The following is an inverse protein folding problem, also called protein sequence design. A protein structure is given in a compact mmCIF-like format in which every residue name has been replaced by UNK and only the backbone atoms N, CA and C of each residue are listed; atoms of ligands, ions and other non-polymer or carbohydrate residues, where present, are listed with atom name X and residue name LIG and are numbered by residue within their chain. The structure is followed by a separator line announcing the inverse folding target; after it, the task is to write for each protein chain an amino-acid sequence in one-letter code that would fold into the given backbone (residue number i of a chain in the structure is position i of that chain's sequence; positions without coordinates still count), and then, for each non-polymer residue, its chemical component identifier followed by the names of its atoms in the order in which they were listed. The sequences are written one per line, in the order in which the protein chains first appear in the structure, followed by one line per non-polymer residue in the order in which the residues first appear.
data_IF_853495727815
#
_entry.id   IF_853495727815
#
_cell.length_a   1.000
_cell.length_b   1.000
_cell.length_c   1.000
_cell.angle_alpha   90.00
_cell.angle_beta   90.00
_cell.angle_gamma   90.00
#
_symmetry.space_group_name_H-M   'P 1'
#
loop_
_entity.id
_entity.type
_entity.pdbx_description
1 polymer ?
#
# COMPACT_ATOMS: atom_id res chain seq x y z
N UNK A 1 6.84 -20.41 12.28
CA UNK A 1 5.80 -18.73 11.60
C UNK A 1 5.24 -19.49 10.62
N UNK A 2 3.80 -19.36 10.03
CA UNK A 2 3.55 -18.93 8.50
C UNK A 2 4.66 -19.08 7.69
N UNK A 3 4.17 -19.70 6.62
CA UNK A 3 5.36 -19.13 5.53
C UNK A 3 4.54 -18.29 5.05
N UNK A 4 5.36 -16.39 4.69
CA UNK A 4 4.83 -15.76 3.73
C UNK A 4 4.07 -15.95 2.39
N UNK A 5 3.34 -16.17 1.61
CA UNK A 5 2.81 -16.66 0.57
C UNK A 5 2.22 -15.28 -0.16
N UNK A 6 2.53 -15.11 -1.31
CA UNK A 6 1.74 -13.88 -2.07
C UNK A 6 0.22 -14.24 -2.57
N UNK A 7 -0.55 -13.55 -2.11
CA UNK A 7 -2.18 -14.01 -2.77
C UNK A 7 -2.38 -14.23 -3.57
N UNK A 8 -2.94 -15.19 -4.15
CA UNK A 8 -3.17 -15.51 -6.19
C UNK A 8 -3.90 -14.31 -6.45
N UNK A 9 -3.16 -14.53 -7.73
CA UNK A 9 -4.47 -13.03 -9.18
C UNK A 9 -5.78 -13.58 -9.14
N UNK A 10 -6.51 -12.44 -8.65
CA UNK A 10 -8.06 -12.97 -8.84
C UNK A 10 -8.35 -12.48 -9.85
N UNK A 11 -9.47 -13.44 -10.38
CA UNK A 11 -10.43 -13.37 -11.86
C UNK A 11 -10.39 -12.04 -12.20
N UNK A 12 -10.84 -11.76 -13.15
CA UNK A 12 -11.45 -10.12 -13.76
C UNK A 12 -12.45 -10.26 -13.06
N UNK A 13 -13.48 -10.99 -13.52
CA UNK A 13 -14.87 -11.38 -13.24
C UNK A 13 -15.12 -10.57 -11.87
N UNK A 14 -14.19 -11.23 -10.53
CA UNK A 14 -14.19 -11.03 -9.48
C UNK A 14 -14.05 -9.48 -9.18
N UNK A 15 -13.02 -9.28 -9.59
CA UNK A 15 -12.39 -7.87 -9.36
C UNK A 15 -13.30 -6.40 -10.26
N UNK A 16 -13.81 -6.93 -11.06
CA UNK A 16 -14.26 -5.72 -11.90
C UNK A 16 -15.18 -6.75 -13.06
N UNK A 17 -16.36 -6.03 -13.29
CA UNK A 17 -17.88 -5.18 -13.38
C UNK A 17 -19.20 -6.37 -12.73
N UNK A 18 -19.02 -6.09 -11.79
CA UNK A 18 -20.68 -6.40 -11.51
C UNK A 18 -21.64 -4.97 -10.92
N UNK A 19 -22.87 -4.56 -11.31
CA UNK A 19 -22.87 -3.15 -10.61
C UNK A 19 -23.66 -3.34 -9.29
N UNK A 20 -24.11 -4.90 -9.06
CA UNK A 20 -24.31 -5.37 -7.43
C UNK A 20 -22.71 -5.25 -6.71
N UNK A 21 -22.09 -5.60 -7.56
CA UNK A 21 -20.54 -5.82 -6.64
C UNK A 21 -19.82 -4.42 -5.97
N UNK A 22 -20.74 -3.63 -6.35
CA UNK A 22 -20.42 -2.27 -5.83
C UNK A 22 -21.08 -1.48 -5.16
N UNK A 23 -20.70 -0.43 -4.09
CA UNK A 23 -21.61 0.56 -3.46
C UNK A 23 -20.55 1.70 -3.30
N UNK A 24 -21.62 2.98 -2.94
CA UNK A 24 -20.91 3.64 -2.19
C UNK A 24 -20.82 3.46 -0.52
N UNK A 25 -19.47 3.94 -0.61
CA UNK A 25 -18.83 4.19 0.83
C UNK A 25 -19.70 4.49 1.74
N UNK A 26 -20.07 4.37 3.04
CA UNK A 26 -20.86 4.74 4.06
C UNK A 26 -20.02 5.31 4.87
N UNK A 27 -20.01 6.58 4.88
CA UNK A 27 -19.51 7.49 5.11
C UNK A 27 -19.86 7.98 6.84
N UNK A 28 -20.87 7.24 7.21
CA UNK A 28 -21.85 7.58 7.77
C UNK A 28 -21.05 6.18 9.61
N UNK A 29 -20.58 5.11 9.02
CA UNK A 29 -19.77 3.73 9.72
C UNK A 29 -18.12 3.80 9.02
N UNK A 30 -17.59 4.81 9.84
CA UNK A 30 -16.54 4.99 9.21
C UNK A 30 -15.43 3.29 10.00
N UNK A 31 -16.08 2.93 10.86
CA UNK A 31 -15.58 1.38 11.56
C UNK A 31 -16.14 0.47 10.08
N UNK A 32 -17.44 0.37 9.53
CA UNK A 32 -17.90 -0.48 8.36
C UNK A 32 -17.02 -0.09 7.28
N UNK A 33 -16.79 1.05 7.05
CA UNK A 33 -16.31 1.10 5.68
C UNK A 33 -14.43 0.83 6.13
N UNK A 34 -13.84 1.41 6.59
CA UNK A 34 -12.43 0.57 6.96
C UNK A 34 -12.30 -0.56 6.82
N UNK A 35 -13.19 -1.49 7.80
CA UNK A 35 -13.15 -2.49 7.67
C UNK A 35 -13.72 -3.20 6.02
N UNK A 36 -14.14 -2.69 5.41
CA UNK A 36 -14.65 -2.82 3.75
C UNK A 36 -13.03 -2.95 3.13
N UNK A 37 -12.40 -1.64 3.52
CA UNK A 37 -11.09 -1.31 2.90
C UNK A 37 -10.23 -2.31 3.13
N UNK A 38 -9.87 -2.50 4.15
CA UNK A 38 -8.73 -3.57 4.68
C UNK A 38 -9.50 -5.14 4.16
N UNK A 39 -10.36 -5.57 3.96
CA UNK A 39 -10.56 -6.86 3.61
C UNK A 39 -10.87 -7.02 2.28
N UNK A 40 -11.15 -6.09 1.61
CA UNK A 40 -10.25 -5.86 0.19
C UNK A 40 -9.12 -5.49 -0.10
N UNK A 41 -8.33 -4.95 0.82
CA UNK A 41 -6.46 -4.97 0.25
C UNK A 41 -6.11 -6.13 0.40
N UNK A 42 -6.63 -6.81 1.53
CA UNK A 42 -5.98 -8.31 1.79
C UNK A 42 -6.54 -9.18 0.48
N UNK A 43 -7.96 -9.39 0.43
CA UNK A 43 -8.24 -10.51 -0.75
C UNK A 43 -7.77 -9.69 -2.35
N UNK A 44 -7.31 -8.66 -2.79
CA UNK A 44 -7.29 -8.30 -4.10
C UNK A 44 -5.92 -7.72 -4.12
N UNK A 45 -4.82 -8.47 -2.89
CA UNK A 45 -3.63 -7.43 -2.64
C UNK A 45 -3.15 -7.75 -4.38
N UNK A 46 -2.80 -8.59 -5.10
CA UNK A 46 -1.81 -9.23 -6.35
C UNK A 46 -2.50 -8.45 -7.47
N UNK A 47 -3.80 -8.30 -7.12
CA UNK A 47 -4.76 -7.37 -8.37
C UNK A 47 -4.54 -5.60 -8.43
N UNK A 48 -4.48 -5.59 -7.14
CA UNK A 48 -3.87 -4.06 -6.43
C UNK A 48 -2.81 -3.68 -7.01
N UNK A 49 -1.55 -4.53 -6.76
CA UNK A 49 0.10 -4.85 -6.91
C UNK A 49 0.01 -4.10 -8.86
N UNK A 50 -1.07 -5.19 -9.39
CA UNK A 50 -1.24 -4.71 -11.29
C UNK A 50 -1.43 -3.83 -11.42
N UNK A 51 -2.45 -3.11 -10.65
CA UNK A 51 -3.36 -1.81 -10.89
C UNK A 51 -2.55 -1.00 -10.93
N UNK A 52 -1.78 -1.07 -9.97
CA UNK A 52 -0.63 0.16 -9.69
C UNK A 52 0.60 0.17 -10.87
N UNK A 53 0.95 -1.15 -11.31
CA UNK A 53 1.77 -1.10 -11.60
C UNK A 53 1.10 -0.52 -13.39
N UNK A 54 0.08 -1.13 -13.83
CA UNK A 54 -0.34 -0.18 -15.34
C UNK A 54 -0.53 1.09 -14.90
N UNK A 55 -1.40 1.45 -14.14
CA UNK A 55 -1.36 3.06 -13.71
C UNK A 55 -0.37 3.69 -13.95
N UNK A 56 0.83 3.23 -13.17
CA UNK A 56 2.20 3.89 -13.40
C UNK A 56 2.97 3.68 -14.42
N UNK A 57 2.70 3.17 -15.51
CA UNK A 57 3.38 2.97 -16.43
C UNK A 57 2.40 3.69 -17.72
N UNK A 58 1.01 3.49 -17.32
CA UNK A 58 0.24 4.86 -18.17
C UNK A 58 0.58 6.08 -17.79
N UNK A 59 0.78 6.82 -16.90
CA UNK A 59 1.56 7.62 -16.43
C UNK A 59 2.88 7.93 -16.93
N UNK A 60 4.24 7.03 -16.95
CA UNK A 60 4.67 6.87 -17.77
C UNK A 60 5.00 7.14 -19.39
N UNK A 61 3.99 6.25 -19.92
CA UNK A 61 3.38 6.47 -21.88
C UNK A 61 3.10 7.79 -21.81
N UNK A 62 2.26 8.58 -20.75
CA UNK A 62 1.72 9.15 -21.19
C UNK A 62 2.92 11.05 -21.02
N UNK A 63 3.76 10.62 -20.17
CA UNK A 63 5.11 11.77 -19.97
C UNK A 63 5.84 11.28 -19.86
N UNK A 64 6.73 9.99 -20.74
CA UNK A 64 7.73 9.23 -20.76
C UNK A 64 9.18 10.58 -20.35
N UNK A 65 9.69 11.71 -21.18
CA UNK A 65 10.61 12.57 -20.35
C UNK A 65 10.86 13.01 -18.93
N UNK A 66 9.00 13.72 -18.36
CA UNK A 66 9.27 13.91 -17.07
C UNK A 66 9.22 12.68 -16.10
N UNK A 67 8.91 11.38 -16.18
CA UNK A 67 8.81 9.98 -16.04
C UNK A 67 10.60 9.44 -15.95
N UNK A 68 11.16 9.54 -16.97
CA UNK A 68 12.77 9.01 -16.85
C UNK A 68 13.37 10.24 -15.98
N UNK A 69 13.12 11.56 -16.18
CA UNK A 69 13.91 12.38 -15.69
C UNK A 69 13.36 12.33 -13.88
N UNK A 70 11.86 11.76 -13.52
CA UNK A 70 11.80 11.82 -12.47
C UNK A 70 12.35 10.46 -11.37
N UNK A 71 12.44 9.65 -12.53
CA UNK A 71 13.05 8.34 -12.04
C UNK A 71 14.49 8.56 -11.37
N UNK A 72 15.30 9.29 -13.00
CA UNK A 72 16.59 9.68 -12.46
C UNK A 72 16.50 10.25 -11.15
N UNK A 73 16.35 11.39 -11.01
CA UNK A 73 16.50 12.54 -10.09
C UNK A 73 16.49 11.50 -8.86
N UNK A 74 15.55 10.81 -8.16
CA UNK A 74 14.89 9.98 -6.90
C UNK A 74 16.37 9.20 -6.99
N UNK A 75 16.36 8.44 -8.08
CA UNK A 75 17.44 7.37 -7.84
C UNK A 75 19.02 7.64 -7.81
N UNK A 76 19.10 8.88 -8.49
CA UNK A 76 20.32 9.80 -8.42
C UNK A 76 20.78 10.05 -7.13
N UNK A 77 19.28 11.06 -6.72
CA UNK A 77 19.89 11.42 -4.84
C UNK A 77 19.84 10.46 -3.93
N UNK A 78 19.15 9.57 -4.06
CA UNK A 78 18.97 8.26 -3.27
C UNK A 78 20.68 7.31 -3.07
N UNK A 79 21.15 7.34 -4.48
CA UNK A 79 22.49 6.42 -4.52
C UNK A 79 23.42 7.21 -4.37
N UNK A 80 23.48 8.75 -4.43
CA UNK A 80 24.33 9.35 -3.93
C UNK A 80 24.42 9.60 -2.54
N UNK A 81 23.14 9.70 -1.99
CA UNK A 81 23.54 9.87 -0.54
C UNK A 81 24.06 8.91 0.32
N UNK A 82 23.38 7.44 -0.18
CA UNK A 82 24.02 6.40 0.74
C UNK A 82 25.51 6.09 0.32
N UNK A 83 26.28 6.20 -1.25
CA UNK A 83 27.18 6.47 -1.42
C UNK A 83 28.14 7.47 -0.69
N UNK A 84 27.86 8.67 -0.28
CA UNK A 84 28.17 9.64 0.07
C UNK A 84 28.06 8.95 1.89
N UNK A 85 27.27 8.47 2.49
CA UNK A 85 26.51 8.24 3.65
C UNK A 85 27.52 6.95 4.09
N UNK A 86 28.03 5.99 2.84
CA UNK A 86 29.27 5.19 3.40
C UNK A 86 30.73 5.59 3.54
N UNK A 87 30.93 6.33 2.43
CA UNK A 87 32.67 6.62 2.25
C UNK A 87 32.95 7.88 3.26
N UNK A 88 31.62 8.80 3.92
CA UNK A 88 32.40 9.65 4.95
C UNK A 88 31.83 9.46 5.87
N UNK A 89 32.71 9.37 6.95
CA UNK A 89 32.71 9.03 8.28
C UNK A 89 31.79 9.70 9.04
N UNK A 90 31.85 11.12 8.78
CA UNK A 90 30.88 12.45 9.49
C UNK A 90 29.43 12.09 9.07
N UNK A 91 29.00 11.69 7.84
CA UNK A 91 27.77 11.51 7.11
C UNK A 91 27.27 10.39 7.22
N UNK A 92 27.82 8.98 7.63
CA UNK A 92 27.36 7.78 8.46
C UNK A 92 27.32 7.99 9.61
N UNK A 93 28.07 8.61 10.42
CA UNK A 93 27.96 9.00 12.17
C UNK A 93 26.52 10.03 11.65
N UNK A 94 25.97 11.34 11.38
CA UNK A 94 24.80 11.85 11.39
C UNK A 94 23.74 10.85 10.37
N UNK A 95 23.73 9.71 9.42
CA UNK A 95 22.95 9.09 9.11
C UNK A 95 22.24 8.68 10.40
N UNK A 96 23.32 7.81 11.17
CA UNK A 96 23.05 7.05 12.66
C UNK A 96 22.30 7.77 13.82
N UNK A 97 22.75 8.81 14.09
CA UNK A 97 22.39 9.53 15.38
C UNK A 97 21.09 9.97 14.68
N UNK A 98 20.81 10.71 13.28
CA UNK A 98 19.97 11.39 13.12
C UNK A 98 18.93 11.06 12.05
N UNK A 99 18.54 9.61 11.50
CA UNK A 99 18.04 8.74 10.45
C UNK A 99 17.05 9.79 9.91
N UNK A 100 16.03 9.98 10.75
CA UNK A 100 14.89 10.76 10.45
C UNK A 100 15.27 11.98 9.25
N UNK A 101 16.23 12.81 9.71
CA UNK A 101 16.94 14.27 9.98
C UNK A 101 17.47 14.02 8.08
N UNK A 102 17.95 12.26 8.04
CA UNK A 102 18.84 12.59 6.95
C UNK A 102 17.71 11.85 5.92
N UNK A 103 17.02 11.41 5.22
CA UNK A 103 15.50 11.07 5.16
C UNK A 103 15.00 12.08 4.64
N UNK A 104 14.76 12.86 5.35
CA UNK A 104 14.44 14.54 5.15
C UNK A 104 15.10 15.08 4.54
N UNK A 105 16.14 15.23 3.95
CA UNK A 105 17.15 16.09 3.66
C UNK A 105 17.40 15.61 2.20
N UNK A 106 17.18 14.23 2.01
CA UNK A 106 17.09 13.19 0.99
C UNK A 106 15.98 13.57 0.24
N UNK A 107 15.20 13.66 0.87
CA UNK A 107 13.50 14.12 -0.14
C UNK A 107 13.60 15.69 0.11
N UNK A 108 14.04 16.38 0.67
CA UNK A 108 13.50 17.98 0.18
C UNK A 108 14.86 18.47 -0.79
N UNK A 109 16.31 17.17 -0.86
CA UNK A 109 17.17 16.93 -2.22
C UNK A 109 16.14 17.25 -3.37
N UNK A 110 15.30 15.70 -3.42
CA UNK A 110 15.21 15.37 -4.62
C UNK A 110 13.75 16.33 -5.24
N UNK A 111 12.98 16.73 -3.75
CA UNK A 111 11.96 17.64 -4.67
C UNK A 111 11.84 18.93 -5.19
N UNK A 112 13.25 19.45 -4.59
CA UNK A 112 13.78 20.82 -5.25
C UNK A 112 14.65 20.28 -6.07
N UNK A 113 15.23 19.38 -6.88
CA UNK A 113 15.86 19.13 -8.19
C UNK A 113 14.71 18.92 -8.96
N UNK A 114 13.58 17.90 -8.93
CA UNK A 114 12.29 17.57 -9.94
C UNK A 114 11.91 18.85 -9.70
N UNK A 115 12.05 20.03 -8.93
CA UNK A 115 11.22 21.38 -9.32
C UNK A 115 11.74 22.23 -10.58
N UNK A 116 13.27 22.18 -10.43
CA UNK A 116 13.89 22.96 -11.26
C UNK A 116 13.56 22.20 -12.55
N UNK A 117 13.52 20.90 -12.42
CA UNK A 117 13.50 19.75 -14.05
C UNK A 117 11.81 19.87 -14.33
N UNK A 118 11.16 21.13 -13.95
CA UNK A 118 9.84 20.95 -13.86
C UNK A 118 8.90 19.61 -13.69
N UNK A 119 9.45 18.26 -13.15
CA UNK A 119 9.09 17.35 -13.41
C UNK A 119 8.30 16.69 -12.13
N UNK A 120 8.20 17.36 -11.13
CA UNK A 120 7.23 17.48 -9.69
C UNK A 120 6.14 16.58 -9.79
N UNK A 121 5.06 17.27 -10.68
CA UNK A 121 3.84 16.62 -11.08
C UNK A 121 3.68 15.50 -11.49
N UNK A 122 4.39 15.05 -12.75
CA UNK A 122 4.74 13.63 -12.89
C UNK A 122 4.50 12.81 -12.07
N UNK A 123 5.80 12.97 -11.40
CA UNK A 123 6.38 12.05 -9.84
C UNK A 123 5.11 11.58 -8.96
N UNK A 124 4.53 13.28 -8.84
CA UNK A 124 3.31 13.48 -7.86
C UNK A 124 2.37 12.02 -8.50
N UNK A 125 1.59 12.48 -9.74
CA UNK A 125 1.02 11.70 -10.57
C UNK A 125 1.28 10.24 -10.25
N UNK A 126 2.37 9.79 -10.87
CA UNK A 126 2.90 8.50 -10.84
C UNK A 126 2.96 7.62 -9.32
N UNK A 127 3.00 8.64 -8.55
CA UNK A 127 2.35 7.66 -6.98
C UNK A 127 0.79 8.10 -6.69
N UNK A 128 0.48 8.87 -6.81
CA UNK A 128 -0.88 9.01 -5.87
C UNK A 128 -2.09 8.50 -6.88
N UNK A 129 -1.49 8.19 -8.21
CA UNK A 129 -2.83 7.51 -9.55
C UNK A 129 -3.19 6.35 -8.75
N UNK A 130 -1.85 5.36 -8.87
CA UNK A 130 -2.00 3.70 -8.29
C UNK A 130 -3.04 4.23 -7.08
N UNK A 131 -2.12 4.63 -6.08
CA UNK A 131 -2.58 4.62 -4.70
C UNK A 131 -4.33 4.95 -4.81
N UNK A 132 -4.42 6.07 -5.41
CA UNK A 132 -6.23 6.74 -5.45
C UNK A 132 -6.75 5.81 -6.15
N UNK A 133 -6.31 5.07 -6.99
CA UNK A 133 -7.48 4.16 -7.68
C UNK A 133 -7.07 2.68 -7.09
N UNK A 134 -6.12 2.11 -6.24
CA UNK A 134 -6.29 0.90 -4.93
C UNK A 134 -7.69 1.89 -3.88
N UNK A 135 -7.55 2.86 -3.64
CA UNK A 135 -8.11 2.88 -2.55
C UNK A 135 -9.70 3.06 -2.96
N UNK A 136 -10.37 3.54 -3.94
CA UNK A 136 -11.28 3.63 -4.27
C UNK A 136 -11.50 2.47 -5.37
N UNK A 137 -11.08 1.55 -5.45
CA UNK A 137 -11.81 0.05 -5.69
C UNK A 137 -11.80 -0.65 -4.43
N UNK A 138 -11.07 -0.41 -3.47
CA UNK A 138 -11.20 -1.22 -2.14
C UNK A 138 -12.02 -0.22 -1.33
N UNK A 139 -12.22 1.17 -1.46
CA UNK A 139 -13.45 1.51 -0.60
C UNK A 139 -15.20 1.36 -1.51
N UNK A 140 -15.26 0.84 -2.82
CA UNK A 140 -16.32 1.02 -3.35
C UNK A 140 -16.93 -0.57 -3.41
N UNK A 141 -15.81 -1.65 -3.64
CA UNK A 141 -15.87 -3.25 -4.07
C UNK A 141 -16.78 -3.71 -2.39
N UNK A 142 -17.90 -4.43 -2.48
CA UNK A 142 -18.77 -4.67 -1.54
C UNK A 142 -17.88 -6.15 -1.34
N UNK A 143 -17.81 -6.89 -0.26
CA UNK A 143 -17.19 -7.88 0.20
C UNK A 143 -17.93 -9.01 0.28
N UNK A 144 -17.28 -10.00 -0.67
CA UNK A 144 -17.77 -11.55 -1.08
C UNK A 144 -17.50 -12.24 0.20
N UNK A 145 -18.32 -13.38 0.30
CA UNK A 145 -17.91 -15.07 1.48
C UNK A 145 -16.55 -15.02 1.04
N UNK A 146 -16.11 -15.49 -0.39
CA UNK A 146 -14.52 -15.48 -0.39
C UNK A 146 -13.46 -15.02 0.55
N UNK A 147 -14.10 -13.62 0.21
CA UNK A 147 -13.13 -12.33 1.07
C UNK A 147 -13.18 -12.57 2.31
N UNK A 148 -14.52 -12.62 3.25
CA UNK A 148 -14.86 -12.75 4.58
C UNK A 148 -13.83 -14.38 5.28
N UNK A 149 -13.67 -15.27 4.28
CA UNK A 149 -12.82 -16.21 4.70
C UNK A 149 -11.78 -16.31 5.09
N UNK A 150 -10.98 -15.61 3.35
CA UNK A 150 -9.27 -15.47 3.21
C UNK A 150 -9.27 -14.71 4.81
N UNK A 151 -9.69 -13.25 5.07
CA UNK A 151 -9.08 -12.61 6.25
C UNK A 151 -9.85 -12.81 7.51
N UNK A 152 -10.47 -14.03 7.82
CA UNK A 152 -10.44 -15.16 8.74
C UNK A 152 -9.04 -15.87 8.38
N UNK A 153 -9.09 -16.71 7.79
CA UNK A 153 -7.43 -17.37 7.52
C UNK A 153 -6.39 -16.36 7.94
N UNK A 154 -6.29 -15.40 7.47
CA UNK A 154 -5.16 -14.85 7.76
C UNK A 154 -5.03 -14.10 9.24
N UNK A 155 -6.59 -13.81 9.69
CA UNK A 155 -6.75 -13.34 10.87
C UNK A 155 -6.36 -14.04 12.01
N UNK A 156 -6.44 -15.20 11.56
CA UNK A 156 -6.04 -16.73 12.64
C UNK A 156 -4.60 -17.29 12.77
N UNK A 157 -3.89 -16.76 11.70
CA UNK A 157 -2.55 -16.45 11.12
C UNK A 157 -2.21 -17.93 10.49
N UNK A 158 -2.87 -18.56 9.76
CA UNK A 158 -3.15 -19.52 9.23
C UNK A 158 -2.56 -19.57 7.80
N UNK A 159 -2.19 -18.49 7.59
CA UNK A 159 -1.63 -17.78 6.18
C UNK A 159 -1.02 -16.54 6.57
N UNK A 160 -0.07 -15.72 5.90
CA UNK A 160 0.51 -14.81 5.96
C UNK A 160 0.49 -14.31 4.56
N UNK A 161 0.10 -13.22 4.23
CA UNK A 161 0.37 -12.06 2.72
C UNK A 161 1.67 -10.79 3.82
N UNK A 162 1.84 -10.59 2.45
CA UNK A 162 3.01 -9.11 2.21
C UNK A 162 2.25 -7.89 2.79
N UNK A 163 0.14 -7.98 2.52
CA UNK A 163 -0.58 -6.54 3.15
C UNK A 163 -0.86 -7.33 4.01
N UNK A 164 -1.33 -8.37 4.53
CA UNK A 164 -1.15 -9.01 6.05
C UNK A 164 -0.41 -8.22 6.80
N UNK A 165 1.29 -8.70 6.76
CA UNK A 165 2.36 -8.28 7.52
C UNK A 165 2.03 -6.37 7.12
N UNK A 166 1.89 -5.97 6.36
CA UNK A 166 1.68 -4.40 6.41
C UNK A 166 0.57 -4.15 7.30
N UNK A 167 -0.64 -4.55 6.87
CA UNK A 167 -1.53 -4.18 7.54
C UNK A 167 -1.89 -4.67 8.97
N UNK A 168 -1.22 -5.34 9.52
CA UNK A 168 -0.89 -5.52 11.34
C UNK A 168 0.27 -4.72 11.51
N UNK A 169 1.39 -4.46 10.63
CA UNK A 169 2.15 -3.28 11.09
C UNK A 169 1.47 -1.92 11.39
N UNK A 170 0.31 -1.91 10.46
CA UNK A 170 -0.39 -0.31 11.09
C UNK A 170 -1.63 -0.29 11.58
N UNK A 171 -1.38 -1.57 12.47
CA UNK A 171 -2.68 -1.59 13.50
C UNK A 171 -3.99 -2.09 13.25
N UNK A 172 -4.46 -2.47 12.06
CA UNK A 172 -5.03 -2.59 11.38
C UNK A 172 -6.25 -4.15 11.53
N UNK A 173 -5.19 -4.77 11.85
CA UNK A 173 -5.64 -6.75 11.89
C UNK A 173 -6.07 -6.91 13.77
N UNK A 174 -5.54 -6.32 14.11
CA UNK A 174 -5.62 -6.84 15.90
C UNK A 174 -6.84 -6.95 16.72
N UNK A 175 -7.54 -5.42 15.84
CA UNK A 175 -9.26 -4.99 16.42
C UNK A 175 -9.88 -6.33 15.79
N UNK A 176 -9.87 -6.70 14.78
CA UNK A 176 -10.78 -8.20 13.51
C UNK A 176 -10.67 -9.02 15.20
N UNK A 177 -9.10 -9.13 15.07
CA UNK A 177 -8.96 -10.01 16.04
C UNK A 177 -9.77 -10.57 17.47
N UNK A 178 -9.45 -9.41 18.51
CA UNK A 178 -10.07 -9.48 19.57
C UNK A 178 -11.85 -9.43 19.45
N UNK A 179 -12.41 -8.92 17.98
CA UNK A 179 -14.04 -9.14 18.40
C UNK A 179 -14.27 -10.54 17.52
N UNK A 180 -13.12 -11.24 17.16
CA UNK A 180 -13.55 -12.59 16.66
C UNK A 180 -13.03 -13.70 18.37
N UNK A 181 -12.53 -13.22 18.55
CA UNK A 181 -12.47 -13.86 20.12
C UNK A 181 -13.05 -13.71 20.90
N UNK A 182 -13.69 -12.34 21.25
CA UNK A 182 -14.42 -12.01 22.18
C UNK A 182 -15.99 -12.57 22.07
N UNK A 183 -16.10 -12.90 20.89
CA UNK A 183 -17.60 -13.66 19.87
C UNK A 183 -17.43 -14.98 20.11
N UNK A 184 -16.29 -15.87 20.42
CA UNK A 184 -16.30 -17.17 20.48
C UNK A 184 -15.89 -17.22 22.05
N UNK A 185 -15.46 -16.92 23.13
CA UNK A 185 -15.57 -16.98 24.26
C UNK A 185 -17.30 -16.30 24.68
N UNK A 186 -17.92 -15.61 24.38
CA UNK A 186 -19.27 -14.98 24.39
C UNK A 186 -19.81 -16.54 23.95
N UNK A 187 -20.12 -17.27 22.96
CA UNK A 187 -20.66 -18.42 22.42
C UNK A 187 -20.26 -19.39 23.34
N UNK A 188 -18.94 -19.90 24.06
CA UNK A 188 -18.33 -20.63 24.45
C UNK A 188 -18.95 -21.10 26.42
N UNK A 189 -19.27 -19.32 26.96
CA UNK A 189 -20.26 -19.24 27.80
C UNK A 189 -21.75 -19.06 27.66
N UNK A 190 -22.52 -19.83 26.75
CA UNK A 190 -23.60 -20.30 26.57
C UNK A 190 -23.72 -21.72 26.55
#
# INVERSE_FOLDING_TARGET
MAKVELAPLRTWDDFFPGSDRFAKPDVRDLARWNNRIISNLLYYQTNYLLLAVVVFLLVGFLNPLGMITALAVVSGVFMGSVWVGENRAVINNFKRQNPTIFVIAVMVASYTLLSMLGSVMIFMYAIILPLASVFAHASFRLRNMKNKLENKIEGVGLKRSPMGILLQALGQQEENLQKIQNLLEAKLNE
#
